data_IF_488689933408
#
_entry.id   IF_488689933408
#
_cell.length_a   1.000
_cell.length_b   1.000
_cell.length_c   1.000
_cell.angle_alpha   90.00
_cell.angle_beta   90.00
_cell.angle_gamma   90.00
#
_symmetry.space_group_name_H-M   'P 1'
#
loop_
_entity.id
_entity.type
_entity.pdbx_description
1 polymer ?
#
# COMPACT_ATOMS: atom_id res chain seq x y z
N UNK A 1 -1.66 29.61 15.82
CA UNK A 1 -1.10 28.14 16.32
C UNK A 1 -2.10 27.03 15.21
N UNK A 2 -1.01 26.47 14.69
CA UNK A 2 -1.61 24.98 14.00
C UNK A 2 -2.73 24.30 14.56
N UNK A 3 -3.42 23.95 13.50
CA UNK A 3 -4.80 22.84 13.78
C UNK A 3 -3.98 22.04 13.94
N UNK A 4 -4.66 21.22 14.91
CA UNK A 4 -4.14 19.98 15.28
C UNK A 4 -4.63 18.85 14.35
N UNK A 5 -3.93 18.50 13.33
CA UNK A 5 -4.64 17.40 11.98
C UNK A 5 -4.63 16.05 12.79
N UNK A 6 -5.89 15.40 12.79
CA UNK A 6 -5.98 14.61 14.33
C UNK A 6 -6.21 13.19 12.74
N UNK A 7 -5.11 12.71 12.99
CA UNK A 7 -5.34 11.78 11.62
C UNK A 7 -6.50 10.30 11.39
N UNK A 8 -7.67 10.65 10.33
CA UNK A 8 -8.66 9.67 10.27
C UNK A 8 -8.06 8.39 10.23
N UNK A 9 -8.05 8.02 11.19
CA UNK A 9 -7.27 6.50 11.01
C UNK A 9 -8.39 5.86 10.75
N UNK A 10 -8.47 5.29 9.48
CA UNK A 10 -8.98 3.98 9.06
C UNK A 10 -10.86 3.79 9.94
N UNK A 11 -11.85 4.37 8.94
CA UNK A 11 -13.28 4.06 9.36
C UNK A 11 -13.03 3.22 7.69
N UNK A 12 -13.56 2.29 7.84
CA UNK A 12 -14.14 1.25 6.94
C UNK A 12 -13.56 0.28 6.09
N UNK A 13 -13.94 -0.80 5.97
CA UNK A 13 -13.18 -1.84 4.96
C UNK A 13 -13.13 -1.64 3.50
N UNK A 14 -13.08 -0.81 2.66
CA UNK A 14 -12.87 -0.87 1.76
C UNK A 14 -11.27 -0.41 1.24
N UNK A 15 -10.91 -0.69 0.09
CA UNK A 15 -9.63 -0.72 -0.30
C UNK A 15 -9.05 0.94 -1.07
N UNK A 16 -8.56 1.38 0.19
CA UNK A 16 -8.50 2.70 -0.38
C UNK A 16 -7.45 3.40 -1.37
N UNK A 17 -7.06 3.92 -2.04
CA UNK A 17 -5.86 4.12 -2.92
C UNK A 17 -4.69 4.97 -1.82
N UNK A 18 -5.20 5.45 -1.04
CA UNK A 18 -4.45 6.06 0.47
C UNK A 18 -3.77 6.01 1.09
N UNK A 19 -3.97 4.27 1.74
CA UNK A 19 -3.14 3.48 2.34
C UNK A 19 -1.66 2.97 1.41
N UNK A 20 -1.59 2.99 0.40
CA UNK A 20 -1.03 2.70 -0.42
C UNK A 20 -0.35 3.78 -0.96
N UNK A 21 -0.50 5.05 -1.47
CA UNK A 21 -0.08 6.49 -1.89
C UNK A 21 0.65 6.94 -0.77
N UNK A 22 0.58 6.67 0.58
CA UNK A 22 1.64 6.98 1.57
C UNK A 22 2.97 6.16 1.47
N UNK A 23 3.14 4.87 0.97
CA UNK A 23 4.10 4.30 0.41
C UNK A 23 5.24 5.11 0.22
N UNK A 24 6.82 5.66 0.88
CA UNK A 24 7.59 5.56 0.17
C UNK A 24 8.40 4.77 -0.36
N UNK A 25 8.50 4.71 -1.65
CA UNK A 25 8.93 3.97 -2.30
C UNK A 25 10.45 4.51 -3.09
N UNK A 26 11.70 3.85 -2.72
CA UNK A 26 12.94 4.58 -3.22
C UNK A 26 13.20 4.28 -4.69
N UNK A 27 13.33 5.09 -5.54
CA UNK A 27 13.65 5.47 -6.84
C UNK A 27 14.91 6.14 -7.07
N UNK A 28 15.82 5.31 -7.95
CA UNK A 28 16.85 6.00 -8.06
C UNK A 28 17.59 6.93 -7.16
N UNK A 29 17.76 6.11 -5.65
CA UNK A 29 18.49 7.33 -4.38
C UNK A 29 17.75 7.92 -3.97
N UNK A 30 16.61 8.35 -4.12
CA UNK A 30 15.29 9.49 -3.72
C UNK A 30 14.03 8.49 -3.22
N UNK A 31 13.83 8.81 -2.25
CA UNK A 31 12.43 8.54 -1.75
C UNK A 31 11.11 9.25 -2.39
N UNK A 32 10.23 8.62 -3.19
CA UNK A 32 8.88 8.80 -3.31
C UNK A 32 7.87 8.81 -3.03
N UNK A 33 7.22 9.54 -3.23
CA UNK A 33 5.46 8.64 -3.23
C UNK A 33 5.06 8.33 -3.99
N UNK A 34 4.48 6.73 -3.86
CA UNK A 34 4.21 5.97 -4.55
C UNK A 34 2.98 5.90 -5.73
N UNK A 35 2.16 7.40 -5.34
CA UNK A 35 1.27 7.89 -6.61
C UNK A 35 2.45 9.28 -7.88
N UNK A 36 3.00 8.93 -7.33
CA UNK A 36 3.93 10.15 -8.49
C UNK A 36 4.63 9.27 -9.66
N UNK A 37 5.01 7.86 -8.48
CA UNK A 37 5.44 6.93 -9.71
C UNK A 37 4.67 5.54 -10.14
N UNK A 38 3.68 6.02 -10.16
CA UNK A 38 2.28 4.95 -10.00
C UNK A 38 1.39 5.39 -10.70
N UNK A 39 0.41 5.22 -11.65
CA UNK A 39 -0.97 5.07 -11.04
C UNK A 39 -1.31 3.92 -10.38
N UNK A 40 -2.87 4.91 -9.52
CA UNK A 40 -3.30 3.95 -8.93
C UNK A 40 -4.91 3.69 -9.15
N UNK A 41 -5.18 2.23 -9.41
CA UNK A 41 -6.86 2.15 -9.53
C UNK A 41 -7.76 0.83 -8.46
N UNK A 42 -8.88 1.05 -8.43
CA UNK A 42 -9.25 0.41 -7.54
C UNK A 42 -10.31 -0.08 -8.59
N UNK A 43 -10.31 -0.96 -9.19
CA UNK A 43 -11.52 -2.34 -10.01
C UNK A 43 -12.24 -3.18 -9.23
N UNK A 44 -11.62 -2.93 -8.10
CA UNK A 44 -12.34 -4.16 -6.91
C UNK A 44 -12.67 -3.40 -5.98
N UNK A 45 -13.33 -3.25 -4.75
CA UNK A 45 -13.27 -2.78 -3.48
C UNK A 45 -12.10 -3.48 -2.33
N UNK A 46 -11.91 -4.67 -2.89
CA UNK A 46 -10.41 -5.60 -2.53
C UNK A 46 -9.07 -5.59 -3.06
N UNK A 47 -9.17 -5.19 -4.31
CA UNK A 47 -8.42 -5.28 -5.47
C UNK A 47 -7.86 -3.76 -5.93
N UNK A 48 -6.88 -3.62 -5.48
CA UNK A 48 -5.79 -2.68 -5.69
C UNK A 48 -4.86 -2.92 -7.07
N UNK A 49 -5.03 -2.28 -8.55
CA UNK A 49 -4.13 -2.03 -8.84
C UNK A 49 -3.04 -1.12 -9.26
N UNK A 50 -1.77 -1.13 -9.54
CA UNK A 50 -0.59 0.08 -8.96
C UNK A 50 0.05 -0.21 -10.34
N UNK A 51 0.04 0.95 -11.44
CA UNK A 51 0.09 0.72 -12.52
C UNK A 51 1.67 1.78 -12.88
N UNK A 52 2.48 1.03 -12.67
CA UNK A 52 4.13 2.03 -12.42
C UNK A 52 4.11 2.28 -13.63
N UNK A 53 4.89 3.85 -13.91
CA UNK A 53 5.01 4.30 -15.40
C UNK A 53 6.36 4.12 -15.76
N UNK A 54 7.26 3.32 -14.62
CA UNK A 54 8.46 2.71 -14.59
C UNK A 54 8.86 1.56 -14.98
N UNK A 55 9.11 0.50 -15.48
CA UNK A 55 9.25 -0.92 -15.06
C UNK A 55 10.43 -1.23 -14.55
N UNK A 56 11.01 -0.47 -14.18
CA UNK A 56 12.50 -0.87 -13.17
C UNK A 56 12.11 -0.35 -12.03
N UNK A 57 11.37 0.75 -11.52
CA UNK A 57 10.45 0.74 -10.24
C UNK A 57 9.69 -0.45 -9.57
N UNK A 58 9.10 -1.54 -10.55
CA UNK A 58 8.49 -2.57 -10.49
C UNK A 58 9.09 -3.19 -8.82
N UNK A 59 10.32 -3.63 -8.96
CA UNK A 59 10.72 -4.27 -8.09
C UNK A 59 10.68 -3.84 -6.18
N UNK A 60 11.21 -2.19 -6.80
CA UNK A 60 11.29 -1.16 -5.77
C UNK A 60 9.81 -0.95 -5.18
N UNK A 61 9.04 -0.73 -5.70
CA UNK A 61 7.56 -0.68 -5.46
C UNK A 61 7.39 -2.31 -4.28
N UNK A 62 7.17 -3.31 -5.35
CA UNK A 62 7.31 -4.49 -4.43
C UNK A 62 7.88 -4.96 -3.23
N UNK A 63 9.19 -4.21 -3.18
CA UNK A 63 9.63 -4.06 -1.88
C UNK A 63 9.39 -2.90 -0.72
N UNK A 64 8.40 -2.04 -1.30
CA UNK A 64 8.41 -0.95 -0.34
C UNK A 64 6.94 -1.31 0.30
N UNK A 65 6.22 -2.19 -0.60
CA UNK A 65 4.85 -2.18 -0.03
C UNK A 65 5.16 -3.44 1.13
N UNK A 66 5.96 -4.55 0.31
CA UNK A 66 6.65 -5.67 1.22
C UNK A 66 7.09 -5.32 3.20
N UNK A 67 7.83 -4.03 2.48
CA UNK A 67 8.45 -3.61 4.25
C UNK A 67 7.51 -2.73 4.31
N UNK A 68 6.48 -2.49 3.99
CA UNK A 68 5.48 -1.61 4.78
C UNK A 68 5.15 -2.54 5.88
N UNK A 69 3.87 -1.72 7.03
CA UNK A 69 3.52 -2.33 8.13
C UNK A 69 1.77 -2.68 7.72
N UNK A 70 1.81 -2.88 6.52
CA UNK A 70 0.43 -3.56 5.73
C UNK A 70 0.57 -4.34 5.76
N UNK A 71 1.32 -5.18 5.75
CA UNK A 71 1.18 -6.89 6.13
C UNK A 71 -0.09 -7.45 4.46
N UNK A 72 0.56 -7.17 3.20
CA UNK A 72 -0.63 -6.85 2.45
C UNK A 72 1.01 -7.28 2.00
N UNK A 73 0.75 -8.87 0.51
CA UNK A 73 1.33 -9.34 -0.31
C UNK A 73 0.96 -8.36 -1.82
N UNK A 74 2.36 -7.74 -2.15
CA UNK A 74 1.90 -7.56 -3.55
C UNK A 74 2.09 -8.40 -4.70
N UNK A 75 1.20 -8.85 -5.81
CA UNK A 75 1.17 -9.80 -6.76
C UNK A 75 1.73 -8.90 -8.11
N UNK A 76 3.00 -9.11 -8.67
CA UNK A 76 3.03 -8.89 -9.56
C UNK A 76 3.02 -9.24 -11.11
N UNK A 77 2.68 -8.76 -11.86
CA UNK A 77 1.82 -8.83 -13.64
C UNK A 77 2.83 -8.81 -14.61
N UNK A 78 4.37 -8.65 -13.98
CA UNK A 78 5.06 -7.97 -15.11
C UNK A 78 4.70 -6.33 -15.64
N UNK A 79 3.85 -5.91 -15.48
CA UNK A 79 2.96 -4.42 -15.99
C UNK A 79 2.37 -3.63 -14.58
N UNK A 80 1.97 -4.73 -14.10
CA UNK A 80 1.00 -3.63 -13.07
C UNK A 80 1.26 -5.03 -11.93
N UNK A 81 1.28 -4.39 -10.50
CA UNK A 81 1.19 -4.68 -9.06
C UNK A 81 -0.24 -5.00 -8.40
N UNK A 82 -0.74 -5.84 -8.40
CA UNK A 82 -2.09 -5.55 -7.44
C UNK A 82 -1.76 -6.57 -6.43
N UNK A 83 -2.65 -5.85 -5.52
CA UNK A 83 -2.81 -5.83 -4.04
C UNK A 83 -4.29 -6.34 -3.81
N UNK A 84 -4.19 -7.86 -3.76
CA UNK A 84 -5.17 -8.24 -2.84
C UNK A 84 -5.18 -7.73 -1.32
N UNK A 85 -6.31 -6.68 -0.92
CA UNK A 85 -6.59 -6.38 0.85
C UNK A 85 -7.51 -7.30 1.01
N UNK A 86 -6.70 -8.25 2.17
CA UNK A 86 -7.52 -9.35 2.51
C UNK A 86 -8.90 -8.11 2.78
N UNK A 87 -9.97 -8.99 3.78
CA UNK A 87 -11.06 -8.54 4.58
C UNK A 87 -9.94 -7.61 6.00
N UNK A 88 -10.05 -6.75 6.40
CA UNK A 88 -10.08 -6.23 7.78
C UNK A 88 -10.57 -7.05 8.99
N UNK A 89 -10.71 -8.08 8.79
CA UNK A 89 -11.01 -9.06 10.18
C UNK A 89 -10.05 -8.35 11.05
N UNK A 90 -10.98 -7.94 12.10
CA UNK A 90 -10.41 -7.75 13.82
C UNK A 90 -9.18 -8.59 14.50
N UNK A 91 -8.93 -9.27 13.39
CA UNK A 91 -8.09 -10.45 13.65
C UNK A 91 -6.30 -11.11 13.77
N UNK A 92 -5.73 -9.47 14.04
CA UNK A 92 -4.55 -9.39 14.92
C UNK A 92 -5.10 -9.51 16.29
N UNK A 93 -6.18 -9.80 16.59
CA UNK A 93 -6.66 -9.28 18.08
C UNK A 93 -6.18 -10.96 19.00
N UNK A 94 -5.78 -11.92 18.51
CA UNK A 94 -5.03 -13.03 19.04
C UNK A 94 -3.90 -13.35 18.67
N UNK A 95 -2.77 -12.72 18.11
CA UNK A 95 -1.62 -13.23 18.18
C UNK A 95 -0.55 -12.71 18.72
N UNK A 96 -0.65 -12.61 20.47
CA UNK A 96 0.04 -12.67 21.16
C UNK A 96 -0.43 -12.64 22.86
N UNK A 97 -0.60 -14.13 22.40
CA UNK A 97 -0.64 -15.37 23.45
C UNK A 97 0.33 -15.95 23.27
N UNK A 98 1.73 -16.45 24.14
CA UNK A 98 2.49 -17.23 24.73
C UNK A 98 3.44 -17.58 23.63
N UNK A 99 4.53 -16.77 24.06
CA UNK A 99 5.98 -17.71 24.71
C UNK A 99 5.89 -17.56 25.76
#
# INVERSE_FOLDING_TARGET
TLPKEGYPKMRGGRARADLVSEVKVECYGSRMSLEQLASISIPEPRLLIIEPWDKSILKNVEKAILTSDLGINPSNDGNVIRLAVPPLTEERRKGLAKI
#
